data_IF_173109729657
#
_entry.id   IF_173109729657
#
_cell.length_a   1.000
_cell.length_b   1.000
_cell.length_c   1.000
_cell.angle_alpha   90.00
_cell.angle_beta   90.00
_cell.angle_gamma   90.00
#
_symmetry.space_group_name_H-M   'P 1'
#
loop_
_entity.id
_entity.type
_entity.pdbx_description
1 polymer ?
#
# COMPACT_ATOMS: atom_id res chain seq x y z
N UNK A 1 2.46 39.71 34.69
CA UNK A 1 3.60 38.85 34.08
C UNK A 1 3.73 37.65 34.94
N UNK A 2 2.77 37.32 36.09
CA UNK A 2 2.76 36.63 36.56
C UNK A 2 1.85 35.02 36.28
N UNK A 3 1.05 35.51 35.50
CA UNK A 3 0.05 34.49 35.30
C UNK A 3 0.60 33.39 33.71
N UNK A 4 1.22 34.15 33.25
CA UNK A 4 1.55 33.45 31.68
C UNK A 4 2.89 32.49 31.91
N UNK A 5 3.65 32.63 33.15
CA UNK A 5 4.78 31.82 33.56
C UNK A 5 4.19 30.65 33.78
N UNK A 6 3.22 30.96 34.64
CA UNK A 6 2.38 29.42 35.54
C UNK A 6 1.86 28.67 34.52
N UNK A 7 1.46 29.41 33.16
CA UNK A 7 0.91 28.92 32.36
C UNK A 7 1.85 27.76 31.41
N UNK A 8 3.09 28.35 30.92
CA UNK A 8 3.75 27.65 30.21
C UNK A 8 4.60 26.36 31.38
N UNK A 9 4.59 26.81 32.18
CA UNK A 9 5.13 25.67 33.49
C UNK A 9 4.26 24.63 33.47
N UNK A 10 2.68 24.80 33.43
CA UNK A 10 2.10 23.70 33.28
C UNK A 10 2.02 22.78 31.76
N UNK A 11 1.81 23.99 30.87
CA UNK A 11 2.02 22.92 29.63
C UNK A 11 2.80 22.22 29.39
N UNK A 12 4.27 22.53 29.48
CA UNK A 12 5.62 21.98 30.04
C UNK A 12 5.34 20.82 30.67
N UNK A 13 4.78 20.96 31.92
CA UNK A 13 5.24 19.55 32.80
C UNK A 13 4.21 18.24 32.06
N UNK A 14 2.94 18.95 31.36
CA UNK A 14 1.95 18.13 30.51
C UNK A 14 2.34 17.27 29.52
N UNK A 15 3.09 18.44 28.67
CA UNK A 15 4.48 17.95 27.60
C UNK A 15 5.35 16.81 28.24
N UNK A 16 5.91 16.78 29.27
CA UNK A 16 7.03 16.24 29.69
C UNK A 16 6.41 15.19 30.75
N UNK A 17 4.83 15.47 30.83
CA UNK A 17 3.99 14.06 31.47
C UNK A 17 3.33 13.00 30.21
N UNK A 18 3.62 13.89 29.49
CA UNK A 18 3.42 12.90 27.97
C UNK A 18 4.25 11.93 27.22
N UNK A 19 5.16 12.62 27.42
CA UNK A 19 6.92 11.98 26.90
C UNK A 19 7.47 11.26 27.93
N UNK A 20 6.90 11.53 29.19
CA UNK A 20 7.79 10.51 30.34
C UNK A 20 7.08 9.58 30.69
N UNK A 21 5.33 9.82 30.33
CA UNK A 21 4.61 8.49 30.44
C UNK A 21 5.10 7.75 29.15
N UNK A 22 5.55 6.43 29.17
CA UNK A 22 5.48 5.21 28.40
C UNK A 22 4.37 4.79 28.85
N UNK A 23 3.14 5.50 27.91
CA UNK A 23 1.60 5.91 28.89
C UNK A 23 1.22 3.88 28.25
N UNK A 24 1.25 3.14 29.21
CA UNK A 24 0.64 1.82 29.32
C UNK A 24 0.06 1.32 27.88
N UNK A 25 0.97 1.01 26.91
CA UNK A 25 0.88 0.80 25.77
C UNK A 25 0.68 -0.60 25.97
N UNK A 26 -0.54 -1.14 26.53
CA UNK A 26 -1.03 -2.58 26.61
C UNK A 26 -0.48 -3.17 24.99
N UNK A 27 0.75 -3.50 24.98
CA UNK A 27 0.70 -4.45 23.58
C UNK A 27 0.14 -5.70 24.79
N UNK A 28 -0.91 -6.08 25.21
CA UNK A 28 -1.43 -7.36 25.27
C UNK A 28 -1.35 -7.49 23.69
N UNK A 29 -0.65 -8.48 23.12
CA UNK A 29 -0.38 -8.80 21.87
C UNK A 29 -2.17 -9.54 21.50
N UNK A 30 -2.88 -9.18 20.68
CA UNK A 30 -3.40 -9.35 19.68
C UNK A 30 -3.37 -11.07 20.00
N UNK A 31 -4.03 -11.82 21.00
CA UNK A 31 -4.10 -12.63 21.32
C UNK A 31 -3.75 -13.91 20.35
N UNK A 32 -2.48 -15.07 21.40
CA UNK A 32 -2.08 -16.33 20.40
C UNK A 32 -2.98 -16.86 19.45
N UNK A 33 -4.29 -16.35 18.74
CA UNK A 33 -4.93 -17.02 18.09
C UNK A 33 -5.64 -16.12 16.41
N UNK A 34 -4.95 -14.89 16.44
CA UNK A 34 -4.95 -14.42 15.55
C UNK A 34 -3.77 -13.07 15.66
N UNK A 35 -2.58 -13.42 15.89
CA UNK A 35 -1.37 -12.93 15.96
C UNK A 35 -1.09 -12.96 14.12
N UNK A 36 -1.11 -14.21 13.63
CA UNK A 36 -0.69 -14.18 11.87
C UNK A 36 -1.71 -13.62 11.13
N UNK A 37 -2.49 -13.02 11.31
CA UNK A 37 -3.45 -12.40 10.40
C UNK A 37 -2.99 -11.01 10.67
N UNK A 38 -2.54 -10.70 11.63
CA UNK A 38 -2.41 -8.77 12.09
C UNK A 38 -1.03 -8.92 11.42
N UNK A 39 -0.20 -9.84 11.75
CA UNK A 39 0.96 -10.15 10.84
C UNK A 39 0.69 -10.06 9.14
N UNK A 40 -0.30 -10.57 9.03
CA UNK A 40 -0.22 -10.15 7.33
C UNK A 40 -0.96 -9.47 6.45
N UNK A 41 -1.80 -8.72 8.03
CA UNK A 41 -2.14 -7.45 7.65
C UNK A 41 -1.16 -6.04 7.95
N UNK A 42 -0.28 -6.19 8.19
CA UNK A 42 0.98 -5.25 8.57
C UNK A 42 2.05 -5.11 7.48
N UNK A 43 2.35 -7.16 7.09
CA UNK A 43 2.84 -7.34 6.38
C UNK A 43 2.93 -6.12 5.18
N UNK A 44 1.88 -6.37 4.08
CA UNK A 44 2.60 -4.95 2.68
C UNK A 44 3.03 -3.91 3.46
N UNK A 45 1.93 -2.97 4.83
CA UNK A 45 1.77 -1.51 4.95
C UNK A 45 2.94 -1.55 5.67
N UNK A 46 4.40 -2.34 5.85
CA UNK A 46 5.21 -1.86 6.14
C UNK A 46 6.26 -2.20 5.06
N UNK A 47 5.71 -2.60 3.52
CA UNK A 47 6.63 -2.25 2.29
C UNK A 47 6.36 -1.48 1.96
N UNK A 48 7.20 -0.35 1.88
CA UNK A 48 6.62 0.80 0.37
C UNK A 48 6.83 0.50 -0.68
N UNK A 49 7.43 -0.87 -1.24
CA UNK A 49 7.09 -1.24 -2.72
C UNK A 49 5.69 -1.91 -3.05
N UNK A 50 5.10 -1.96 -2.02
CA UNK A 50 3.72 -2.86 -1.96
C UNK A 50 2.37 -1.64 -1.88
N UNK A 51 2.91 -0.85 -0.93
CA UNK A 51 1.93 -0.01 -0.47
C UNK A 51 1.95 1.11 -1.91
N UNK A 52 2.67 1.52 -2.38
CA UNK A 52 2.67 2.83 -3.39
C UNK A 52 2.36 2.49 -4.49
N UNK A 53 2.51 1.52 -4.94
CA UNK A 53 1.44 0.69 -6.29
C UNK A 53 0.02 0.64 -6.29
N UNK A 54 -0.59 0.56 -4.72
CA UNK A 54 -1.42 0.08 -4.71
C UNK A 54 -2.55 1.44 -4.41
N UNK A 55 -1.67 2.38 -3.47
CA UNK A 55 -2.19 3.72 -3.99
C UNK A 55 -2.32 4.55 -5.63
N UNK A 56 -1.31 4.31 -6.08
CA UNK A 56 -1.00 4.70 -7.66
C UNK A 56 -2.29 3.66 -8.26
N UNK A 57 -2.31 2.35 -8.38
CA UNK A 57 -4.00 1.86 -8.76
C UNK A 57 -5.25 2.62 -8.05
N UNK A 58 -5.19 3.12 -7.11
CA UNK A 58 -7.10 3.44 -6.53
C UNK A 58 -6.58 5.35 -7.23
N UNK A 59 -5.85 5.46 -7.44
CA UNK A 59 -5.98 6.90 -8.01
C UNK A 59 -6.10 7.12 -9.46
N UNK A 60 -5.75 5.98 -10.05
CA UNK A 60 -5.53 5.75 -11.34
C UNK A 60 -7.06 5.67 -11.42
N UNK A 61 -7.64 4.45 -10.40
CA UNK A 61 -8.96 3.83 -11.06
C UNK A 61 -9.83 5.09 -10.56
N UNK A 62 -10.15 6.04 -9.87
CA UNK A 62 -10.14 6.98 -9.85
C UNK A 62 -10.46 7.98 -10.93
N UNK A 63 -10.06 8.52 -11.33
CA UNK A 63 -9.68 9.08 -13.02
C UNK A 63 -10.42 8.75 -13.89
N UNK A 64 -10.84 7.10 -13.73
CA UNK A 64 -11.76 7.09 -14.77
C UNK A 64 -13.08 6.64 -14.35
N UNK A 65 -13.85 6.98 -13.30
CA UNK A 65 -15.00 7.01 -12.82
C UNK A 65 -15.42 6.08 -11.91
N UNK A 66 -16.52 6.42 -11.00
CA UNK A 66 -16.97 5.76 -10.00
C UNK A 66 -17.34 3.89 -10.83
N UNK A 67 -17.88 3.93 -11.60
CA UNK A 67 -18.47 2.80 -12.28
C UNK A 67 -17.51 1.74 -13.36
N UNK A 68 -16.09 2.24 -13.40
CA UNK A 68 -15.07 1.62 -13.95
C UNK A 68 -14.36 1.16 -12.50
N UNK A 69 -14.01 2.27 -11.79
CA UNK A 69 -13.49 1.70 -10.34
C UNK A 69 -13.76 0.65 -9.44
N UNK A 70 -14.90 0.59 -9.03
CA UNK A 70 -15.54 -0.28 -8.55
C UNK A 70 -15.04 -1.60 -8.72
N UNK A 71 -14.78 -2.08 -10.39
CA UNK A 71 -14.62 -3.26 -10.60
C UNK A 71 -12.77 -3.47 -9.66
N UNK A 72 -12.28 -2.63 -9.91
CA UNK A 72 -10.68 -2.67 -9.71
C UNK A 72 -10.86 -3.28 -7.82
N UNK A 73 -12.25 -2.54 -7.16
CA UNK A 73 -12.34 -3.07 -5.36
C UNK A 73 -12.62 -4.07 -5.56
N UNK A 74 -12.95 -5.15 -6.41
CA UNK A 74 -13.25 -6.26 -6.65
C UNK A 74 -11.76 -6.95 -7.08
N UNK A 75 -11.33 -7.14 -8.25
CA UNK A 75 -10.67 -7.75 -8.78
C UNK A 75 -9.27 -7.84 -8.40
N UNK A 76 -8.81 -6.37 -7.12
CA UNK A 76 -7.62 -6.62 -6.70
C UNK A 76 -7.19 -7.77 -5.78
N UNK A 77 -8.25 -7.54 -4.83
CA UNK A 77 -8.29 -8.35 -3.69
C UNK A 77 -8.72 -9.78 -3.98
N UNK A 78 -9.40 -10.01 -4.63
CA UNK A 78 -9.48 -12.00 -5.19
C UNK A 78 -8.24 -12.16 -5.73
N UNK A 79 -7.55 -11.25 -6.44
CA UNK A 79 -6.10 -11.61 -7.32
C UNK A 79 -5.06 -11.91 -6.12
N UNK A 80 -5.38 -11.05 -5.04
CA UNK A 80 -4.35 -11.05 -4.11
C UNK A 80 -4.37 -11.84 -3.40
N UNK A 81 -5.28 -12.60 -2.62
CA UNK A 81 -5.74 -13.62 -2.08
C UNK A 81 -5.19 -15.27 -3.06
N UNK A 82 -5.38 -14.87 -4.64
CA UNK A 82 -4.85 -15.88 -5.68
C UNK A 82 -3.96 -16.00 -5.77
N UNK A 83 -2.92 -14.80 -5.64
CA UNK A 83 -1.40 -14.66 -6.04
C UNK A 83 -0.80 -15.50 -4.39
N UNK A 84 -1.58 -15.11 -3.19
CA UNK A 84 -1.14 -15.57 -1.86
C UNK A 84 -1.01 -17.32 -2.15
N UNK A 85 -2.52 -17.73 -2.48
CA UNK A 85 -2.69 -19.18 -2.99
C UNK A 85 -1.32 -19.82 -3.56
N UNK A 86 -1.39 -19.04 -5.24
CA UNK A 86 -0.38 -19.60 -5.53
C UNK A 86 0.98 -19.74 -5.27
N UNK A 87 1.70 -18.86 -4.32
CA UNK A 87 2.79 -19.05 -3.54
C UNK A 87 2.83 -20.48 -2.56
N UNK A 88 2.02 -21.06 -2.58
CA UNK A 88 2.05 -22.47 -1.43
C UNK A 88 2.45 -23.66 -2.37
N UNK A 89 2.14 -23.52 -3.88
CA UNK A 89 2.32 -24.33 -4.65
C UNK A 89 3.43 -24.29 -5.80
N UNK A 90 3.46 -22.62 -6.06
CA UNK A 90 4.97 -22.33 -6.97
C UNK A 90 6.49 -21.89 -6.29
N UNK A 91 7.34 -22.08 -7.18
CA UNK A 91 8.32 -21.95 -6.55
C UNK A 91 8.31 -20.07 -6.71
N UNK A 92 8.96 -19.07 -6.47
CA UNK A 92 9.62 -17.72 -6.63
C UNK A 92 9.45 -17.58 -7.86
N UNK A 93 9.23 -17.13 -8.60
CA UNK A 93 9.08 -16.38 -9.95
C UNK A 93 10.43 -15.78 -9.92
N UNK A 94 11.73 -15.99 -10.85
CA UNK A 94 13.09 -15.20 -10.83
C UNK A 94 12.77 -13.39 -10.79
N UNK A 95 11.65 -12.97 -11.75
CA UNK A 95 12.02 -11.61 -12.25
C UNK A 95 10.57 -10.87 -10.82
N UNK A 96 10.20 -11.43 -9.59
CA UNK A 96 9.12 -11.11 -9.35
C UNK A 96 9.83 -9.70 -8.15
N UNK A 97 10.67 -10.09 -7.50
CA UNK A 97 11.09 -8.42 -6.83
C UNK A 97 11.38 -7.25 -7.90
N UNK A 98 11.83 -7.46 -9.26
CA UNK A 98 12.30 -7.00 -10.06
C UNK A 98 10.79 -6.18 -10.89
N UNK A 99 9.67 -7.22 -11.31
CA UNK A 99 8.57 -6.82 -11.13
C UNK A 99 7.80 -6.37 -10.55
N UNK A 100 7.78 -6.10 -8.96
CA UNK A 100 6.85 -5.65 -8.16
C UNK A 100 7.41 -3.95 -8.24
N UNK A 101 9.14 -3.85 -8.31
CA UNK A 101 9.53 -2.46 -8.38
C UNK A 101 9.03 -1.78 -9.91
N UNK A 102 8.87 -2.59 -11.24
CA UNK A 102 9.12 -2.11 -12.23
C UNK A 102 7.41 -1.43 -11.84
N UNK A 103 6.31 -1.92 -11.27
CA UNK A 103 5.07 -1.76 -11.18
C UNK A 103 5.02 -0.45 -10.07
N UNK A 104 5.66 -0.67 -9.68
CA UNK A 104 5.97 1.06 -8.81
C UNK A 104 6.21 2.40 -9.67
N UNK A 105 7.16 1.78 -10.51
CA UNK A 105 7.46 2.75 -11.93
C UNK A 105 5.99 2.96 -12.64
N UNK A 106 5.85 1.93 -13.00
CA UNK A 106 4.52 2.04 -14.14
C UNK A 106 3.01 2.97 -13.73
N UNK A 107 2.45 2.49 -12.60
CA UNK A 107 2.02 2.86 -11.84
C UNK A 107 1.51 4.50 -11.91
N UNK A 108 2.96 4.36 -11.32
CA UNK A 108 3.05 5.91 -11.07
C UNK A 108 2.79 7.06 -12.24
N UNK A 109 3.70 6.44 -13.12
CA UNK A 109 3.71 7.31 -14.47
C UNK A 109 2.00 7.34 -14.84
N UNK A 110 1.27 5.73 -15.33
CA UNK A 110 0.13 6.09 -14.99
C UNK A 110 -0.56 6.76 -14.79
N UNK A 111 -0.52 7.58 -13.09
CA UNK A 111 -0.93 8.35 -12.69
C UNK A 111 -0.73 10.06 -12.89
N UNK A 112 0.64 9.99 -13.09
CA UNK A 112 1.23 11.54 -13.91
C UNK A 112 0.72 11.44 -15.13
N UNK A 113 0.54 10.52 -15.61
CA UNK A 113 0.33 11.05 -16.99
C UNK A 113 -1.05 11.08 -17.49
N UNK A 114 -2.34 11.06 -16.47
CA UNK A 114 -3.50 10.67 -15.96
C UNK A 114 -3.72 9.68 -16.96
N UNK A 115 -3.52 8.42 -17.15
CA UNK A 115 -3.91 7.34 -18.92
C UNK A 115 -5.34 7.34 -18.68
N UNK A 116 -5.95 7.50 -19.61
CA UNK A 116 -7.21 7.11 -19.93
C UNK A 116 -6.88 5.48 -20.26
N UNK A 117 -7.34 4.84 -19.32
CA UNK A 117 -7.32 3.20 -19.58
C UNK A 117 -8.77 2.75 -20.17
N UNK A 118 -8.55 1.53 -20.78
CA UNK A 118 -9.81 0.83 -21.79
C UNK A 118 -10.02 -0.44 -20.15
N UNK A 119 -11.34 -0.47 -19.65
CA UNK A 119 -11.52 -1.18 -18.36
C UNK A 119 -11.06 -2.72 -18.26
N UNK A 120 -10.74 -3.33 -19.46
CA UNK A 120 -10.13 -4.34 -19.57
C UNK A 120 -7.99 -3.63 -19.13
N UNK A 121 -7.60 -3.07 -19.67
CA UNK A 121 -6.07 -3.01 -19.25
C UNK A 121 -6.25 -2.55 -17.80
N UNK A 122 -6.87 -1.51 -16.98
CA UNK A 122 -7.43 -1.47 -15.94
C UNK A 122 -7.22 -2.68 -15.37
N UNK A 123 -8.52 -3.66 -15.47
CA UNK A 123 -8.22 -4.68 -14.71
C UNK A 123 -7.49 -5.78 -14.44
N UNK A 124 -6.36 -5.62 -16.14
CA UNK A 124 -5.35 -6.45 -16.30
C UNK A 124 -4.26 -6.06 -15.13
N UNK A 125 -4.12 -4.73 -15.30
CA UNK A 125 -3.11 -4.09 -14.27
C UNK A 125 -3.48 -4.55 -12.56
N UNK A 126 -4.84 -4.19 -12.40
CA UNK A 126 -4.91 -4.57 -10.74
C UNK A 126 -5.01 -6.19 -10.64
N UNK A 127 -5.26 -7.26 -11.60
CA UNK A 127 -5.00 -8.35 -11.32
C UNK A 127 -3.85 -8.74 -11.58
N UNK A 128 -3.06 -8.30 -12.16
CA UNK A 128 -1.77 -8.15 -12.09
C UNK A 128 -0.68 -8.05 -10.76
N UNK A 129 -1.14 -6.48 -10.56
CA UNK A 129 -0.49 -6.18 -9.20
C UNK A 129 -0.89 -7.35 -7.82
N UNK A 130 -2.38 -7.59 -7.73
CA UNK A 130 -2.85 -8.60 -6.89
C UNK A 130 -1.99 -9.36 -6.83
N UNK A 131 -1.70 -10.51 -8.09
CA UNK A 131 -1.57 -11.66 -8.22
C UNK A 131 0.01 -11.24 -7.76
N UNK A 132 0.66 -10.31 -8.26
CA UNK A 132 1.89 -10.44 -7.85
C UNK A 132 1.98 -10.66 -6.48
N UNK A 133 1.34 -9.15 -5.71
CA UNK A 133 2.12 -8.82 -4.35
C UNK A 133 1.16 -9.99 -3.42
N UNK A 134 0.73 -10.46 -4.04
CA UNK A 134 -0.34 -11.39 -2.78
C UNK A 134 0.71 -12.97 -3.28
N UNK A 135 1.57 -13.06 -4.21
CA UNK A 135 2.20 -14.48 -4.04
C UNK A 135 3.34 -13.69 -3.51
N UNK A 136 4.30 -12.51 -3.44
CA UNK A 136 5.59 -12.25 -2.40
C UNK A 136 5.34 -12.16 -1.50
N UNK A 137 4.06 -11.80 -0.60
CA UNK A 137 3.27 -11.86 0.82
C UNK A 137 3.47 -13.32 1.19
N UNK A 138 2.73 -14.31 0.49
CA UNK A 138 2.53 -15.66 0.32
C UNK A 138 4.33 -16.30 0.66
N UNK A 139 4.87 -16.12 -0.19
CA UNK A 139 6.60 -16.53 -0.52
C UNK A 139 7.45 -15.95 1.06
N UNK A 140 6.45 -14.84 1.92
CA UNK A 140 7.39 -14.15 2.84
C UNK A 140 6.91 -15.27 4.12
N UNK A 141 5.97 -16.09 4.24
CA UNK A 141 5.67 -16.74 5.25
C UNK A 141 6.73 -17.84 5.78
N UNK A 142 6.88 -17.93 7.45
CA UNK A 142 7.99 -18.82 7.65
C UNK A 142 7.03 -20.28 7.75
N UNK A 143 7.92 -21.02 8.19
CA UNK A 143 6.96 -22.63 8.18
C UNK A 143 6.23 -22.16 9.52
N UNK A 144 6.17 -21.95 10.26
CA UNK A 144 5.37 -21.47 11.51
C UNK A 144 4.49 -21.01 11.65
N UNK A 145 4.10 -19.92 10.74
CA UNK A 145 3.32 -19.12 10.37
C UNK A 145 1.47 -19.97 9.55
N UNK A 146 0.55 -19.92 10.49
CA UNK A 146 -0.91 -20.09 10.03
C UNK A 146 -0.91 -19.12 8.88
N UNK A 147 -1.31 -20.07 7.62
CA UNK A 147 -1.29 -19.21 6.58
C UNK A 147 -2.42 -18.87 6.08
N UNK A 148 -3.76 -19.13 6.49
CA UNK A 148 -4.79 -18.71 6.33
C UNK A 148 -5.57 -17.78 7.05
N UNK A 149 -4.73 -17.12 8.34
CA UNK A 149 -4.98 -15.99 8.94
C UNK A 149 -3.72 -15.24 8.30
N UNK A 150 -2.59 -15.20 8.40
CA UNK A 150 -2.41 -14.38 7.09
C UNK A 150 -2.51 -14.01 5.92
N UNK A 151 -2.68 -14.97 5.14
CA UNK A 151 -3.41 -14.70 3.65
C UNK A 151 -4.21 -13.81 3.16
N UNK A 152 -5.43 -13.95 4.78
CA UNK A 152 -6.83 -13.41 5.01
C UNK A 152 -6.21 -11.97 5.50
N UNK A 153 -5.49 -12.43 6.53
CA UNK A 153 -4.85 -10.87 6.36
C UNK A 153 -4.42 -9.83 5.55
N UNK A 154 -3.84 -10.05 4.82
CA UNK A 154 -3.00 -9.76 3.55
C UNK A 154 -4.35 -8.86 2.73
N UNK A 155 -5.18 -10.22 2.39
CA UNK A 155 -6.26 -10.28 1.77
C UNK A 155 -7.10 -8.96 1.93
N UNK A 156 -7.40 -8.51 3.62
CA UNK A 156 -8.27 -8.03 4.10
C UNK A 156 -7.77 -6.42 4.02
N UNK A 157 -6.78 -6.27 4.10
CA UNK A 157 -5.65 -4.95 4.32
C UNK A 157 -5.62 -4.30 2.91
N UNK A 158 -5.12 -5.19 2.18
CA UNK A 158 -5.40 -5.11 0.46
C UNK A 158 -6.94 -4.26 -0.14
N UNK A 159 -7.98 -5.14 0.66
CA UNK A 159 -9.42 -4.88 -0.22
C UNK A 159 -9.60 -2.96 0.83
N UNK A 160 -9.29 -3.19 2.11
CA UNK A 160 -9.41 -1.87 2.91
C UNK A 160 -8.60 -1.01 2.47
N UNK A 161 -7.03 -0.74 2.24
CA UNK A 161 -6.47 0.13 1.53
C UNK A 161 -6.50 0.67 0.29
N UNK A 162 -7.41 -0.18 -0.86
CA UNK A 162 -7.32 0.25 -1.95
C UNK A 162 -8.59 1.00 -2.35
N UNK A 163 -9.80 0.30 -1.13
CA UNK A 163 -11.16 0.95 -1.02
C UNK A 163 -11.15 2.28 -0.75
N UNK A 164 -10.92 2.49 0.62
CA UNK A 164 -10.23 3.89 1.44
C UNK A 164 -9.60 4.81 0.57
N UNK A 165 -8.64 4.51 -0.52
CA UNK A 165 -7.87 5.61 -1.05
C UNK A 165 -8.25 5.73 -2.35
N UNK A 166 -9.29 4.84 -2.59
CA UNK A 166 -9.82 5.25 -4.16
C UNK A 166 -10.93 6.09 -3.61
N UNK A 167 -11.76 5.63 -2.39
CA UNK A 167 -13.02 6.66 -1.96
C UNK A 167 -12.43 8.39 -1.79
N UNK A 168 -11.10 8.20 -1.04
CA UNK A 168 -10.39 9.56 -0.84
C UNK A 168 -10.03 9.88 -2.27
N UNK A 169 -9.48 9.40 -2.90
CA UNK A 169 -9.19 10.29 -4.63
C UNK A 169 -10.15 10.57 -5.45
N UNK A 170 -11.45 9.84 -5.19
CA UNK A 170 -12.52 10.35 -5.73
C UNK A 170 -13.50 11.63 -5.07
N UNK A 171 -13.31 11.19 -3.82
CA UNK A 171 -13.94 12.47 -3.04
C UNK A 171 -12.49 14.01 -2.92
N UNK A 172 -11.96 13.49 -3.24
CA UNK A 172 -10.81 14.65 -3.50
C UNK A 172 -10.92 14.90 -4.61
N UNK A 173 -11.40 14.43 -6.11
CA UNK A 173 -11.37 14.93 -7.08
C UNK A 173 -13.01 15.25 -7.88
N UNK A 174 -14.05 15.23 -6.74
CA UNK A 174 -14.98 16.12 -6.54
C UNK A 174 -14.74 17.10 -6.04
N UNK A 175 -13.89 17.72 -5.69
CA UNK A 175 -14.05 18.99 -4.91
C UNK A 175 -13.76 20.23 -5.65
N UNK A 176 -13.93 21.42 -5.28
CA UNK A 176 -13.75 22.68 -6.52
C UNK A 176 -12.15 22.31 -6.85
N UNK A 177 -11.71 23.46 -7.60
CA UNK A 177 -10.49 23.42 -8.39
C UNK A 177 -10.05 22.71 -9.32
N UNK A 178 -9.11 23.47 -10.33
CA UNK A 178 -8.25 22.99 -11.08
C UNK A 178 -6.79 22.44 -10.53
N UNK A 179 -7.08 22.46 -9.21
CA UNK A 179 -5.49 22.21 -9.37
C UNK A 179 -5.33 20.37 -8.71
N UNK A 180 -6.80 20.19 -8.43
CA UNK A 180 -6.73 18.49 -7.52
C UNK A 180 -6.23 17.46 -8.78
N UNK A 181 -6.48 17.28 -9.88
CA UNK A 181 -5.77 16.43 -10.49
C UNK A 181 -4.71 16.34 -11.02
N UNK A 182 -3.97 18.16 -10.73
CA UNK A 182 -2.78 18.11 -10.74
C UNK A 182 -2.21 17.52 -9.97
N UNK A 183 -2.65 17.44 -8.58
CA UNK A 183 -1.63 17.35 -7.21
C UNK A 183 -1.61 16.02 -7.22
N UNK A 184 -2.68 15.06 -7.34
CA UNK A 184 -2.54 13.83 -7.74
C UNK A 184 -1.61 13.38 -9.06
N UNK A 185 -1.53 13.81 -9.85
CA UNK A 185 -0.03 13.66 -11.13
C UNK A 185 0.73 13.43 -10.53
N UNK A 186 1.31 15.14 -9.41
CA UNK A 186 2.06 15.65 -9.30
C UNK A 186 2.67 13.69 -8.01
N UNK A 187 1.95 13.59 -7.43
CA UNK A 187 2.11 12.60 -6.65
C UNK A 187 2.34 11.23 -7.30
N UNK A 188 1.64 11.37 -8.29
CA UNK A 188 1.90 9.94 -9.21
C UNK A 188 3.15 10.03 -9.58
N UNK A 189 3.87 11.44 -10.20
CA UNK A 189 5.32 11.65 -10.28
C UNK A 189 6.10 11.34 -9.47
N UNK A 190 5.99 11.39 -7.75
CA UNK A 190 6.68 11.12 -7.39
C UNK A 190 6.94 9.67 -7.16
N UNK A 191 5.72 8.36 -7.28
CA UNK A 191 5.70 7.18 -6.79
C UNK A 191 6.67 6.97 -8.23
N UNK A 192 6.41 7.30 -9.26
CA UNK A 192 7.24 6.86 -10.62
C UNK A 192 8.56 7.27 -10.32
N UNK A 193 8.84 8.24 -9.73
CA UNK A 193 10.37 8.33 -9.49
C UNK A 193 10.91 7.32 -8.55
N UNK A 194 10.42 7.39 -7.25
CA UNK A 194 10.75 6.05 -6.31
C UNK A 194 10.81 4.75 -7.09
N UNK A 195 10.44 4.28 -7.48
CA UNK A 195 10.07 3.02 -8.81
C UNK A 195 11.30 3.01 -9.95
N UNK A 196 11.59 4.49 -10.29
CA UNK A 196 12.65 4.19 -11.44
C UNK A 196 13.68 4.13 -10.29
N UNK A 197 13.99 4.94 -9.88
CA UNK A 197 15.23 5.26 -8.77
C UNK A 197 15.55 3.59 -8.20
N UNK A 198 15.02 2.89 -7.45
CA UNK A 198 14.79 1.42 -6.79
C UNK A 198 15.08 0.71 -8.28
N UNK A 199 14.31 0.64 -9.20
CA UNK A 199 14.58 -0.03 -10.33
C UNK A 199 16.23 0.05 -11.16
N UNK A 200 16.84 1.48 -11.42
CA UNK A 200 18.00 1.59 -11.41
C UNK A 200 19.15 1.09 -10.40
N UNK A 201 18.64 1.05 -9.10
CA UNK A 201 19.76 0.42 -8.23
C UNK A 201 20.01 -1.03 -8.23
N UNK A 202 18.64 -1.81 -8.65
CA UNK A 202 18.57 -3.38 -8.73
C UNK A 202 19.47 -3.51 -10.03
N UNK A 203 19.76 -2.57 -11.11
CA UNK A 203 19.95 -3.12 -12.23
C UNK A 203 21.85 -2.89 -11.49
N UNK A 204 22.22 -1.81 -11.07
CA UNK A 204 23.55 -1.71 -10.71
C UNK A 204 24.38 -2.61 -10.39
N UNK A 205 23.31 -3.10 -8.62
CA UNK A 205 24.20 -4.11 -8.24
C UNK A 205 23.97 -5.44 -8.70
N UNK A 206 23.96 -5.89 -9.62
CA UNK A 206 23.58 -6.73 -10.66
C UNK A 206 24.69 -6.80 -11.78
N UNK A 207 25.39 -5.68 -11.79
CA UNK A 207 26.85 -5.38 -12.55
C UNK A 207 27.65 -6.11 -11.91
N UNK A 208 27.64 -5.82 -10.87
CA UNK A 208 29.35 -5.36 -9.66
C UNK A 208 29.24 -6.75 -9.06
N UNK A 209 28.67 -8.15 -9.27
CA UNK A 209 28.57 -9.74 -9.42
C UNK A 209 29.20 -9.96 -10.54
#
# INVERSE_FOLDING_TARGET
>A
MTRLVRRAGKAGALALFFALTPGLAHAHLVDTRLGDFYAGALHPLTDFEQVLPWLALAVLAAFQGPRVARWVVLAFPLALAAGGALSLVLLPPPFAPVAGVALVALTGLAVAAQLRLPLAALLVLAVGLGLLDGYQNGAAMVATTDRFLFLSGVTVVGYAFVTLALGCAVAFLAGVGGWRPIALRAAGSWVAAVGIMVLGLHLMSRGVG
#
